data_IF_008409039070
#
_entry.id   IF_008409039070
#
_cell.length_a   1.000
_cell.length_b   1.000
_cell.length_c   1.000
_cell.angle_alpha   90.00
_cell.angle_beta   90.00
_cell.angle_gamma   90.00
#
_symmetry.space_group_name_H-M   'P 1'
#
loop_
_entity.id
_entity.type
_entity.pdbx_description
1 polymer ?
#
# COMPACT_ATOMS: atom_id res chain seq x y z
N UNK A 1 -14.24 2.31 21.02
CA UNK A 1 -13.84 1.58 19.96
C UNK A 1 -13.54 0.19 20.69
N UNK A 2 -14.34 -0.98 20.09
CA UNK A 2 -14.85 -2.26 20.52
C UNK A 2 -13.05 -2.96 20.83
N UNK A 3 -12.67 -3.07 22.09
CA UNK A 3 -10.88 -3.49 22.07
C UNK A 3 -11.74 -5.12 22.96
N UNK A 4 -11.91 -5.80 21.45
CA UNK A 4 -12.13 -7.53 21.66
C UNK A 4 -10.64 -7.67 20.85
N UNK A 5 -10.26 -8.44 21.97
CA UNK A 5 -8.82 -9.31 21.95
C UNK A 5 -8.91 -10.15 20.92
N UNK A 6 -9.04 -10.00 19.60
CA UNK A 6 -9.51 -11.08 18.45
C UNK A 6 -8.31 -11.36 17.87
N UNK A 7 -8.29 -12.38 17.67
CA UNK A 7 -6.84 -12.75 16.70
C UNK A 7 -7.54 -12.56 15.33
N UNK A 8 -6.35 -12.45 14.43
CA UNK A 8 -6.73 -12.09 12.89
C UNK A 8 -5.74 -13.46 12.29
N UNK A 9 -6.36 -14.36 11.64
CA UNK A 9 -5.22 -14.59 10.41
C UNK A 9 -5.86 -14.43 8.69
N UNK A 10 -4.90 -13.82 8.21
CA UNK A 10 -5.37 -13.05 7.03
C UNK A 10 -4.06 -14.14 6.01
N UNK A 11 -4.98 -14.02 5.05
CA UNK A 11 -4.08 -15.20 3.84
C UNK A 11 -4.21 -14.55 2.40
N UNK A 12 -2.96 -14.10 2.07
CA UNK A 12 -2.87 -13.48 0.66
C UNK A 12 -1.52 -13.16 0.00
N UNK A 13 -1.85 -13.28 -1.24
CA UNK A 13 -0.36 -13.27 -2.11
C UNK A 13 0.38 -12.06 -2.14
N UNK A 14 -0.23 -10.93 -1.41
CA UNK A 14 0.29 -9.50 -1.51
C UNK A 14 1.00 -9.17 -0.34
N UNK A 15 2.36 -9.10 -0.27
CA UNK A 15 3.19 -8.73 0.98
C UNK A 15 2.99 -7.22 1.40
N UNK A 16 2.28 -6.30 -0.02
CA UNK A 16 2.50 -4.94 0.07
C UNK A 16 1.10 -4.51 1.11
N UNK A 17 0.38 -5.38 0.93
CA UNK A 17 -1.13 -4.97 1.28
C UNK A 17 -0.96 -5.64 2.75
N UNK A 18 -0.21 -6.68 2.97
CA UNK A 18 -0.55 -7.25 4.27
C UNK A 18 0.71 -6.32 5.63
N UNK A 19 1.37 -5.57 4.82
CA UNK A 19 1.96 -4.86 5.58
C UNK A 19 1.13 -3.88 6.98
N UNK A 20 0.00 -3.72 6.27
CA UNK A 20 -0.90 -2.85 7.41
C UNK A 20 -1.98 -3.63 7.70
N UNK A 21 -1.89 -4.56 7.73
CA UNK A 21 -3.02 -5.42 8.22
C UNK A 21 -2.64 -6.71 9.08
N UNK A 22 -1.16 -6.84 9.47
CA UNK A 22 -0.61 -8.11 10.00
C UNK A 22 0.68 -7.45 11.03
N UNK A 23 0.73 -7.93 11.97
CA UNK A 23 1.41 -7.57 12.98
C UNK A 23 2.84 -8.69 12.45
N UNK A 24 2.46 -9.90 12.06
CA UNK A 24 3.13 -11.14 12.24
C UNK A 24 3.20 -11.55 10.27
N UNK A 25 4.29 -11.83 9.77
CA UNK A 25 3.95 -12.04 8.17
C UNK A 25 4.63 -13.93 8.51
N UNK A 26 4.19 -14.81 7.68
CA UNK A 26 4.68 -16.09 8.00
C UNK A 26 4.60 -16.22 5.67
N UNK A 27 5.60 -16.69 4.70
CA UNK A 27 5.53 -16.89 3.92
C UNK A 27 5.69 -18.30 3.56
N UNK A 28 4.93 -19.05 2.49
CA UNK A 28 4.69 -20.53 2.26
C UNK A 28 4.74 -20.41 0.89
N UNK A 29 5.75 -21.55 0.41
CA UNK A 29 6.20 -21.90 -1.11
C UNK A 29 5.81 -23.27 -1.11
N UNK A 30 5.11 -24.19 -1.88
CA UNK A 30 4.81 -24.82 -2.53
C UNK A 30 4.30 -26.34 -1.09
N UNK A 31 3.34 -25.78 0.16
CA UNK A 31 2.96 -26.08 1.50
C UNK A 31 4.45 -25.91 2.74
N UNK A 32 5.59 -25.28 2.23
CA UNK A 32 6.29 -25.06 3.20
C UNK A 32 6.58 -23.63 3.51
N UNK A 33 7.01 -23.60 4.82
CA UNK A 33 7.20 -22.10 5.70
C UNK A 33 8.57 -21.90 5.52
N UNK A 34 9.13 -21.37 4.02
CA UNK A 34 9.98 -20.39 3.60
C UNK A 34 10.52 -19.32 4.86
N UNK A 35 9.79 -18.26 4.86
CA UNK A 35 10.18 -16.99 5.40
C UNK A 35 8.88 -17.09 6.59
N UNK A 36 9.42 -16.20 8.28
CA UNK A 36 8.82 -16.22 9.17
C UNK A 36 9.02 -14.75 10.24
N UNK A 37 8.37 -14.21 10.21
CA UNK A 37 9.17 -12.91 11.27
C UNK A 37 7.93 -11.80 11.54
N UNK A 38 8.18 -10.42 12.24
CA UNK A 38 7.75 -9.42 12.15
C UNK A 38 7.51 -9.02 10.45
N UNK A 39 6.37 -7.96 10.02
CA UNK A 39 6.19 -7.89 9.05
C UNK A 39 6.85 -6.74 8.45
N UNK A 40 7.21 -5.99 9.61
CA UNK A 40 8.18 -4.73 9.00
C UNK A 40 9.52 -5.83 8.65
N UNK A 41 10.37 -6.70 9.33
CA UNK A 41 11.41 -7.30 9.07
C UNK A 41 11.39 -8.03 7.71
N UNK A 42 10.31 -8.51 7.71
CA UNK A 42 9.97 -9.83 6.23
C UNK A 42 10.06 -8.85 5.36
N UNK A 43 9.34 -7.75 5.18
CA UNK A 43 8.98 -6.36 3.82
C UNK A 43 10.36 -5.86 3.92
N UNK A 44 11.26 -5.50 4.67
CA UNK A 44 12.20 -4.35 4.53
C UNK A 44 13.44 -5.19 4.17
N UNK A 45 13.40 -6.80 4.50
CA UNK A 45 14.94 -6.98 4.78
C UNK A 45 14.10 -8.75 4.64
N UNK A 46 13.69 -9.17 3.50
CA UNK A 46 13.78 -10.36 3.31
C UNK A 46 14.54 -10.97 2.80
N UNK A 47 14.96 -12.41 3.32
CA UNK A 47 15.61 -13.16 3.45
C UNK A 47 15.76 -14.13 2.72
N UNK A 48 14.46 -14.67 2.22
CA UNK A 48 14.64 -16.00 1.10
C UNK A 48 14.30 -15.38 0.18
N UNK A 49 14.48 -15.72 -1.17
CA UNK A 49 14.69 -15.06 -2.66
C UNK A 49 13.30 -15.04 -3.05
N UNK A 50 12.24 -15.75 -2.89
CA UNK A 50 10.55 -15.95 -2.88
C UNK A 50 10.25 -14.79 -2.76
N UNK A 51 10.31 -14.14 -1.25
CA UNK A 51 9.86 -13.01 -0.75
C UNK A 51 10.18 -11.89 -1.22
N UNK A 52 11.26 -11.91 -1.64
CA UNK A 52 11.97 -10.66 -2.81
C UNK A 52 10.70 -10.69 -3.91
N UNK A 53 11.00 -11.85 -4.32
CA UNK A 53 10.12 -11.90 -5.79
C UNK A 53 8.98 -10.96 -5.46
N UNK A 54 8.36 -12.05 -4.45
CA UNK A 54 6.61 -11.29 -4.24
C UNK A 54 6.43 -10.17 -3.96
N UNK A 55 7.34 -9.51 -3.23
CA UNK A 55 8.12 -8.09 -2.61
C UNK A 55 8.01 -7.12 -4.34
N UNK A 56 9.17 -7.52 -5.29
CA UNK A 56 9.11 -7.33 -6.31
C UNK A 56 7.60 -7.04 -7.29
N UNK A 57 7.00 -8.03 -7.46
CA UNK A 57 5.89 -8.49 -7.87
C UNK A 57 4.32 -7.01 -7.39
N UNK A 58 4.69 -6.72 -6.40
CA UNK A 58 3.32 -5.73 -5.94
C UNK A 58 3.72 -4.54 -6.80
N UNK A 59 1.87 -3.98 -6.84
CA UNK A 59 1.70 -3.07 -8.03
C UNK A 59 2.81 -1.79 -7.13
N UNK A 60 3.57 -0.96 -7.18
CA UNK A 60 3.60 0.19 -6.93
C UNK A 60 3.04 1.24 -7.05
N UNK A 61 2.23 1.55 -5.67
CA UNK A 61 1.03 3.26 -6.07
C UNK A 61 1.54 3.86 -6.10
N UNK A 62 2.94 4.07 -5.73
CA UNK A 62 3.55 5.23 -5.12
C UNK A 62 4.33 5.93 -6.60
N UNK A 63 4.73 5.38 -7.26
CA UNK A 63 5.33 5.22 -8.94
C UNK A 63 4.09 5.41 -9.60
N UNK A 64 2.33 4.82 -9.79
CA UNK A 64 1.65 4.84 -10.30
C UNK A 64 1.02 7.03 -9.75
N UNK A 65 0.98 7.34 -8.77
CA UNK A 65 0.48 8.38 -8.14
C UNK A 65 2.01 9.50 -8.75
N UNK A 66 2.95 9.43 -8.57
CA UNK A 66 4.24 9.79 -9.16
C UNK A 66 4.09 10.45 -10.53
N UNK A 67 3.47 9.12 -11.42
CA UNK A 67 3.38 9.36 -12.93
C UNK A 67 1.87 10.42 -13.16
N UNK A 68 1.35 10.29 -12.29
CA UNK A 68 -0.23 11.27 -12.49
C UNK A 68 0.14 12.88 -11.86
N UNK A 69 1.10 13.11 -10.71
CA UNK A 69 1.77 13.86 -10.40
C UNK A 69 3.06 14.88 -11.84
N UNK A 70 3.82 14.17 -12.35
CA UNK A 70 4.67 14.25 -13.42
C UNK A 70 3.86 14.81 -14.40
N UNK A 71 2.54 13.90 -15.04
CA UNK A 71 1.85 14.56 -15.48
C UNK A 71 0.73 15.55 -15.85
N UNK A 72 0.69 15.99 -14.53
CA UNK A 72 -0.26 17.17 -14.21
C UNK A 72 0.66 18.83 -14.19
N UNK A 73 1.90 18.55 -14.09
CA UNK A 73 2.99 19.36 -14.55
C UNK A 73 2.96 20.25 -15.75
N UNK A 74 3.00 19.43 -16.82
CA UNK A 74 2.96 19.26 -17.83
C UNK A 74 1.86 20.05 -18.48
N UNK A 75 0.59 20.16 -17.65
CA UNK A 75 -0.48 21.44 -18.29
C UNK A 75 -0.11 22.44 -17.35
N UNK A 76 0.01 23.62 -18.31
CA UNK A 76 0.43 24.80 -17.80
C UNK A 76 -0.63 24.92 -16.89
N UNK A 77 -0.42 25.30 -15.38
CA UNK A 77 -1.61 26.22 -14.62
C UNK A 77 -2.42 26.58 -15.30
N UNK A 78 -4.13 26.11 -15.01
CA UNK A 78 -5.10 27.01 -15.22
C UNK A 78 -5.49 27.48 -14.38
N UNK A 79 -5.47 28.76 -14.19
CA UNK A 79 -5.69 29.67 -12.64
C UNK A 79 -7.15 28.72 -12.11
N UNK A 80 -7.72 28.65 -11.18
CA UNK A 80 -8.74 28.43 -11.08
C UNK A 80 -9.83 29.56 -10.82
N UNK A 81 -10.94 29.65 -11.72
CA UNK A 81 -12.05 29.99 -12.05
C UNK A 81 -11.89 31.41 -10.71
N UNK A 82 -12.40 32.47 -11.03
CA UNK A 82 -12.84 33.03 -9.55
C UNK A 82 -14.41 32.34 -8.92
N UNK A 83 -13.85 32.70 -7.39
CA UNK A 83 -15.03 31.76 -6.53
C UNK A 83 -16.29 32.82 -7.06
N UNK A 84 -17.87 31.95 -7.69
CA UNK A 84 -18.57 33.05 -8.19
C UNK A 84 -19.25 33.00 -6.36
N UNK A 85 -19.30 34.28 -6.50
CA UNK A 85 -20.01 34.79 -5.05
C UNK A 85 -21.48 34.65 -5.01
N UNK A 86 -21.87 34.12 -4.58
CA UNK A 86 -23.41 33.95 -4.13
C UNK A 86 -24.01 35.38 -3.83
N UNK A 87 -24.49 36.14 -4.63
CA UNK A 87 -25.25 37.40 -3.95
C UNK A 87 -26.83 36.69 -3.45
N UNK A 88 -26.89 37.18 -2.31
CA UNK A 88 -28.58 37.10 -2.10
C UNK A 88 -29.56 37.92 -2.87
N UNK A 89 -30.60 37.13 -3.13
CA UNK A 89 -31.47 38.11 -3.67
C UNK A 89 -32.57 38.92 -2.94
N UNK A 90 -32.56 40.18 -3.18
CA UNK A 90 -33.32 41.58 -2.54
C UNK A 90 -35.28 41.33 -2.29
#
# INVERSE_FOLDING_TARGET
QDTRGITWLLIGHDLAVMRHMADDLIVMRAGEVVERGPAADVLAHPSHPYARELLAAAPNVGRALDRRASGARSLGLMEPPPAVQDRPPR
#
